data_IF_642694374829
#
_entry.id   IF_642694374829
#
_cell.length_a   1.000
_cell.length_b   1.000
_cell.length_c   1.000
_cell.angle_alpha   90.00
_cell.angle_beta   90.00
_cell.angle_gamma   90.00
#
_symmetry.space_group_name_H-M   'P 1'
#
loop_
_entity.id
_entity.type
_entity.pdbx_description
1 polymer ?
#
# COMPACT_ATOMS: atom_id res chain seq x y z
N UNK A 1 34.93 -7.61 9.50
CA UNK A 1 34.00 -7.74 8.58
C UNK A 1 34.87 -6.02 7.99
N UNK A 2 34.19 -5.82 6.66
CA UNK A 2 34.63 -4.68 5.98
C UNK A 2 33.92 -3.66 5.96
N UNK A 3 34.14 -2.29 6.11
CA UNK A 3 33.63 -1.23 6.30
C UNK A 3 32.00 -1.17 4.83
N UNK A 4 32.38 -1.86 3.39
CA UNK A 4 30.90 -1.81 2.53
C UNK A 4 30.40 -2.82 3.49
N UNK A 5 30.40 -4.26 4.07
CA UNK A 5 29.53 -5.02 4.50
C UNK A 5 28.51 -4.52 5.44
N UNK A 6 29.94 -3.64 6.40
CA UNK A 6 28.48 -3.11 7.42
C UNK A 6 27.09 -1.53 6.72
N UNK A 7 27.77 -1.01 6.14
CA UNK A 7 27.07 0.03 5.50
C UNK A 7 26.08 -1.15 4.47
N UNK A 8 26.05 -2.02 3.85
CA UNK A 8 25.33 -2.58 3.04
C UNK A 8 23.88 -3.20 4.00
N UNK A 9 24.40 -3.76 5.08
CA UNK A 9 23.69 -4.70 6.36
C UNK A 9 22.88 -3.57 6.91
N UNK A 10 23.34 -2.47 7.22
CA UNK A 10 22.56 -1.08 7.80
C UNK A 10 21.79 -0.44 6.87
N UNK A 11 22.13 -0.29 5.64
CA UNK A 11 20.42 -0.29 4.54
C UNK A 11 19.54 -1.37 4.36
N UNK A 12 20.59 -2.61 4.68
CA UNK A 12 19.09 -3.36 4.79
C UNK A 12 18.56 -3.10 5.97
N UNK A 13 18.89 -2.99 7.19
CA UNK A 13 18.45 -2.71 8.52
C UNK A 13 17.13 -1.94 8.57
N UNK A 14 17.72 -0.66 7.19
CA UNK A 14 16.75 0.37 7.17
C UNK A 14 15.46 0.51 6.26
N UNK A 15 15.41 -0.81 5.18
CA UNK A 15 14.61 -1.15 4.47
C UNK A 15 13.33 -1.47 5.09
N UNK A 16 11.96 -1.17 5.06
CA UNK A 16 10.93 -0.93 6.20
C UNK A 16 10.33 -2.32 5.70
N UNK A 17 9.99 -3.36 6.77
CA UNK A 17 9.17 -4.69 6.28
C UNK A 17 7.55 -4.33 5.66
N UNK A 18 7.32 -5.37 5.05
CA UNK A 18 5.97 -4.68 4.10
C UNK A 18 5.23 -6.19 4.63
N UNK A 19 3.96 -6.46 4.89
CA UNK A 19 2.92 -7.82 4.96
C UNK A 19 2.32 -7.81 4.31
N UNK A 20 1.93 -7.12 3.29
CA UNK A 20 0.52 -6.85 2.68
C UNK A 20 -0.60 -6.32 3.41
N UNK A 21 0.08 -5.59 4.34
CA UNK A 21 -1.46 -5.08 5.36
C UNK A 21 -2.13 -3.81 4.33
N UNK A 22 -3.54 -3.53 3.94
CA UNK A 22 -3.86 -2.54 3.05
C UNK A 22 -3.48 -0.87 3.58
N UNK A 23 -2.78 -0.50 5.35
CA UNK A 23 -2.24 0.47 5.90
C UNK A 23 -1.08 0.68 5.41
N UNK A 24 0.01 -0.27 4.83
CA UNK A 24 1.29 -0.15 4.52
C UNK A 24 1.24 0.48 2.84
N UNK A 25 2.18 1.46 3.32
CA UNK A 25 1.99 2.57 1.82
C UNK A 25 3.36 1.57 0.77
N UNK A 26 2.64 1.11 -0.47
CA UNK A 26 3.03 -0.41 -1.57
C UNK A 26 4.28 1.04 -2.26
N UNK A 27 4.00 2.28 -2.44
CA UNK A 27 4.90 3.51 -3.54
C UNK A 27 6.04 3.79 -2.62
N UNK A 28 5.80 4.04 -1.51
CA UNK A 28 6.75 4.13 -0.21
C UNK A 28 7.94 2.91 -0.03
N UNK A 29 7.56 1.68 -0.22
CA UNK A 29 7.82 0.22 0.02
C UNK A 29 9.02 0.31 -1.20
N UNK A 30 8.19 0.26 -2.28
CA UNK A 30 9.32 0.25 -3.54
C UNK A 30 10.64 1.18 -3.78
N UNK A 31 9.47 2.66 -3.19
CA UNK A 31 10.76 3.55 -3.60
C UNK A 31 12.38 3.23 -2.13
N UNK A 32 11.78 2.71 -1.20
CA UNK A 32 12.78 2.21 -0.21
C UNK A 32 13.92 1.36 -0.97
N UNK A 33 13.20 0.24 -1.40
CA UNK A 33 13.62 -0.72 -2.45
C UNK A 33 15.06 -0.35 -3.55
N UNK A 34 14.04 0.42 -4.59
CA UNK A 34 14.96 1.27 -5.32
C UNK A 34 15.91 2.08 -5.04
N UNK A 35 16.00 2.74 -3.53
CA UNK A 35 16.85 3.41 -3.11
C UNK A 35 17.89 2.98 -2.92
N UNK A 36 18.09 1.63 -1.89
CA UNK A 36 18.86 0.77 -1.38
C UNK A 36 19.67 -0.43 -1.82
N UNK A 37 18.91 -0.27 -2.99
CA UNK A 37 19.67 -1.33 -3.84
C UNK A 37 20.08 -0.91 -5.30
N UNK A 38 19.34 0.10 -5.61
CA UNK A 38 19.72 0.52 -7.09
C UNK A 38 18.89 0.14 -8.03
N UNK A 39 17.96 -0.95 -7.92
CA UNK A 39 17.51 -1.84 -8.60
C UNK A 39 17.12 -1.27 -10.06
N UNK A 40 17.45 -1.75 -10.91
CA UNK A 40 16.76 -1.50 -12.16
C UNK A 40 16.85 -2.26 -13.18
N UNK A 41 16.27 -2.84 -14.82
CA UNK A 41 16.13 -3.99 -15.69
C UNK A 41 17.42 -4.65 -15.94
N UNK A 42 18.52 -4.38 -15.63
CA UNK A 42 19.80 -4.68 -15.54
C UNK A 42 20.48 -5.81 -14.61
N UNK A 43 19.61 -5.43 -13.30
CA UNK A 43 20.33 -5.85 -11.84
C UNK A 43 19.85 -7.23 -12.14
N UNK A 44 21.04 -8.23 -11.43
CA UNK A 44 20.63 -9.18 -10.79
C UNK A 44 19.49 -9.78 -9.82
N UNK A 45 18.24 -10.12 -10.98
CA UNK A 45 17.06 -10.23 -10.45
C UNK A 45 17.22 -11.36 -9.20
N UNK A 46 18.42 -12.26 -8.83
CA UNK A 46 17.93 -12.79 -8.04
C UNK A 46 18.57 -12.63 -6.71
N UNK A 47 19.66 -11.88 -6.59
CA UNK A 47 20.45 -11.23 -5.20
C UNK A 47 18.76 -9.89 -4.86
N UNK A 48 18.47 -9.26 -6.15
CA UNK A 48 17.68 -8.23 -5.51
C UNK A 48 16.15 -9.22 -4.97
N UNK A 49 15.76 -10.52 -5.60
CA UNK A 49 14.48 -10.98 -4.68
C UNK A 49 15.00 -11.65 -3.41
N UNK A 50 15.96 -12.25 -3.63
CA UNK A 50 16.27 -12.84 -1.76
C UNK A 50 16.41 -11.59 -0.48
N UNK A 51 16.59 -10.60 -1.46
CA UNK A 51 16.66 -9.02 -0.57
C UNK A 51 15.31 -8.98 -0.24
N UNK A 52 14.52 -8.57 -1.56
CA UNK A 52 12.86 -7.84 -1.22
C UNK A 52 12.34 -9.11 -0.03
N UNK A 53 12.65 -10.82 -0.33
CA UNK A 53 11.96 -12.16 0.18
C UNK A 53 12.11 -11.68 1.72
N UNK A 54 13.45 -10.94 2.17
CA UNK A 54 13.92 -10.81 3.42
C UNK A 54 13.07 -9.62 4.16
N UNK A 55 12.23 -9.03 3.62
CA UNK A 55 11.27 -7.51 3.96
C UNK A 55 10.11 -8.36 3.71
N UNK A 56 9.70 -9.26 3.19
CA UNK A 56 8.07 -9.36 2.67
C UNK A 56 7.97 -10.23 3.79
N UNK A 57 6.58 -9.87 4.63
CA UNK A 57 6.14 -11.21 5.69
C UNK A 57 4.60 -11.30 5.55
N UNK A 58 4.07 -12.48 6.14
CA UNK A 58 2.48 -12.80 6.40
C UNK A 58 2.17 -13.00 4.64
N UNK A 59 1.04 -12.17 3.89
CA UNK A 59 0.30 -12.71 2.62
C UNK A 59 1.59 -11.98 1.75
N UNK A 60 2.26 -10.93 1.75
CA UNK A 60 3.36 -10.34 0.91
C UNK A 60 4.23 -11.39 0.75
N UNK A 61 4.84 -11.91 2.11
CA UNK A 61 6.14 -13.16 1.90
C UNK A 61 5.56 -14.45 0.97
N UNK A 62 4.07 -14.50 0.65
CA UNK A 62 3.13 -15.60 0.60
C UNK A 62 2.85 -15.69 -1.06
N UNK A 63 2.92 -14.36 -1.90
CA UNK A 63 2.69 -13.70 -2.52
C UNK A 63 4.09 -13.80 -3.50
N UNK A 64 4.92 -13.06 -3.13
CA UNK A 64 6.59 -13.33 -3.40
C UNK A 64 6.71 -14.93 -3.96
N UNK A 65 6.49 -15.60 -3.06
CA UNK A 65 6.85 -17.27 -2.84
C UNK A 65 6.00 -17.74 -4.42
N UNK A 66 4.90 -17.28 -4.47
CA UNK A 66 4.02 -17.93 -5.44
C UNK A 66 4.33 -17.58 -6.84
N UNK A 67 4.95 -16.03 -6.98
CA UNK A 67 4.91 -15.38 -8.32
C UNK A 67 6.43 -15.21 -8.64
N UNK A 68 7.58 -15.65 -7.92
CA UNK A 68 8.83 -15.35 -8.21
C UNK A 68 9.14 -15.45 -9.29
N UNK A 69 8.75 -16.70 -9.97
CA UNK A 69 9.01 -17.26 -11.08
C UNK A 69 8.75 -16.16 -12.70
N UNK A 70 7.96 -15.33 -11.99
CA UNK A 70 7.17 -14.12 -12.84
C UNK A 70 7.92 -13.30 -13.04
N UNK A 71 8.87 -12.88 -12.52
CA UNK A 71 10.21 -11.76 -12.05
C UNK A 71 11.25 -12.02 -12.95
N UNK A 72 11.36 -11.45 -13.88
CA UNK A 72 12.78 -11.58 -15.09
C UNK A 72 13.68 -10.38 -15.20
N UNK A 73 13.20 -9.30 -14.40
CA UNK A 73 13.52 -7.99 -14.59
C UNK A 73 12.58 -7.51 -13.23
N UNK A 74 13.59 -6.23 -12.90
CA UNK A 74 12.67 -5.49 -11.44
C UNK A 74 11.30 -4.73 -12.22
N UNK A 75 11.15 -4.24 -13.34
CA UNK A 75 10.11 -3.78 -13.58
C UNK A 75 9.34 -4.66 -13.61
N UNK A 76 9.04 -6.40 -13.78
CA UNK A 76 8.15 -7.17 -13.78
C UNK A 76 7.62 -7.56 -12.21
N UNK A 77 8.55 -7.40 -11.48
CA UNK A 77 8.15 -7.18 -10.10
C UNK A 77 7.56 -5.89 -9.59
N UNK A 78 7.86 -4.49 -9.86
CA UNK A 78 7.57 -3.47 -9.86
C UNK A 78 5.62 -3.62 -9.95
N UNK A 79 5.56 -3.95 -11.35
CA UNK A 79 4.39 -3.87 -11.65
C UNK A 79 3.21 -4.47 -10.97
N UNK A 80 3.82 -6.26 -10.96
CA UNK A 80 2.72 -6.71 -10.11
C UNK A 80 2.59 -6.67 -9.03
N UNK A 81 3.97 -6.63 -8.25
CA UNK A 81 3.37 -6.05 -6.78
C UNK A 81 2.74 -4.51 -6.53
N UNK A 82 2.64 -3.56 -7.45
CA UNK A 82 1.71 -2.70 -7.84
C UNK A 82 0.26 -2.99 -7.75
N UNK A 83 -0.15 -4.13 -8.89
CA UNK A 83 -0.97 -4.48 -8.93
C UNK A 83 -1.95 -5.13 -7.56
N UNK A 84 -0.89 -5.94 -7.29
CA UNK A 84 -1.36 -6.23 -5.76
C UNK A 84 -1.88 -5.81 -5.00
N UNK A 85 -1.02 -4.79 -4.37
CA UNK A 85 -1.73 -4.45 -3.31
C UNK A 85 -1.47 -2.54 -3.25
N UNK A 86 -1.51 -1.55 -4.51
CA UNK A 86 -1.85 -0.82 -4.23
C UNK A 86 -3.25 -0.60 -4.06
N UNK A 87 -4.40 -0.71 -5.10
CA UNK A 87 -5.70 -0.94 -4.67
C UNK A 87 -6.43 -0.93 -3.24
N UNK A 88 -5.90 -1.76 -2.41
CA UNK A 88 -5.95 -2.05 -1.29
C UNK A 88 -5.65 -1.07 -0.25
N UNK A 89 -4.07 -0.09 -0.77
CA UNK A 89 -3.47 0.86 -0.33
C UNK A 89 -4.95 1.64 -0.16
N UNK A 90 -5.39 2.30 -1.63
CA UNK A 90 -5.84 3.43 -2.16
C UNK A 90 -7.21 3.20 -1.17
N UNK A 91 -7.90 2.22 -1.22
CA UNK A 91 -8.78 1.91 -0.27
C UNK A 91 -8.85 1.92 0.87
N UNK A 92 -8.02 1.67 1.36
CA UNK A 92 -7.76 2.03 2.68
C UNK A 92 -7.59 3.28 3.16
N UNK A 93 -6.97 4.14 2.84
CA UNK A 93 -6.67 5.37 2.43
C UNK A 93 -7.87 6.21 2.70
N UNK A 94 -8.85 5.67 1.55
CA UNK A 94 -10.11 6.36 1.26
C UNK A 94 -11.07 6.35 2.70
N UNK A 95 -11.05 4.76 3.05
CA UNK A 95 -11.89 4.41 4.12
C UNK A 95 -11.22 5.31 5.93
N UNK A 96 -9.77 5.51 5.36
CA UNK A 96 -9.27 6.64 7.12
C UNK A 96 -10.13 7.68 6.69
N UNK A 97 -10.31 8.20 5.37
CA UNK A 97 -10.75 9.74 4.96
C UNK A 97 -12.02 9.87 5.42
N UNK A 98 -12.74 8.75 4.79
CA UNK A 98 -13.67 8.76 5.24
C UNK A 98 -14.69 8.42 7.05
N UNK A 99 -13.53 7.69 7.45
CA UNK A 99 -13.91 7.79 8.93
C UNK A 99 -13.43 9.03 9.82
N UNK A 100 -12.35 9.53 9.37
CA UNK A 100 -12.10 11.00 9.93
C UNK A 100 -13.06 12.09 9.49
N UNK A 101 -13.77 11.84 8.49
CA UNK A 101 -14.61 13.08 8.04
C UNK A 101 -15.66 13.40 8.78
N UNK A 102 -15.59 14.52 9.29
CA UNK A 102 -16.34 15.47 10.19
C UNK A 102 -16.94 16.91 9.48
N UNK A 103 -18.02 17.29 9.57
CA UNK A 103 -18.53 18.80 8.99
C UNK A 103 -18.03 19.40 9.35
N UNK A 104 -17.88 20.85 8.48
CA UNK A 104 -16.47 22.12 9.15
C UNK A 104 -18.03 23.00 9.36
N UNK A 105 -17.22 23.68 10.56
CA UNK A 105 -18.83 25.05 10.87
C UNK A 105 -18.81 25.73 10.32
N UNK A 106 -18.09 25.83 8.81
CA UNK A 106 -18.88 26.67 7.58
C UNK A 106 -19.55 25.66 6.25
N UNK A 107 -19.17 24.88 6.64
CA UNK A 107 -19.49 23.77 5.34
C UNK A 107 -21.12 22.91 5.31
N UNK A 108 -21.86 23.91 4.28
CA UNK A 108 -23.22 23.65 3.90
C UNK A 108 -22.81 21.14 4.25
N UNK A 109 -24.68 21.65 5.30
CA UNK A 109 -24.47 19.57 5.22
C UNK A 109 -24.52 19.01 4.00
N UNK A 110 -25.31 19.81 2.52
CA UNK A 110 -25.59 19.04 1.40
C UNK A 110 -24.04 18.52 0.89
N UNK A 111 -23.58 19.75 0.96
CA UNK A 111 -21.95 19.59 0.73
C UNK A 111 -21.12 18.43 1.55
N UNK A 112 -21.53 18.54 2.63
CA UNK A 112 -21.00 17.39 3.46
C UNK A 112 -21.06 16.01 3.19
N UNK A 113 -22.92 16.16 3.10
CA UNK A 113 -23.35 14.65 2.54
C UNK A 113 -22.83 14.07 1.21
N UNK A 114 -22.72 14.57 0.62
CA UNK A 114 -22.34 14.64 -0.94
C UNK A 114 -20.61 14.02 -1.17
N UNK A 115 -20.06 14.82 0.25
CA UNK A 115 -18.60 14.17 -0.13
C UNK A 115 -18.32 12.85 0.58
N UNK A 116 -18.93 12.77 1.50
CA UNK A 116 -19.33 11.18 2.18
C UNK A 116 -19.76 9.98 1.12
N UNK A 117 -20.67 10.30 0.64
CA UNK A 117 -21.03 9.41 -0.47
C UNK A 117 -20.33 9.53 -1.29
N UNK A 118 -19.34 10.23 -1.97
CA UNK A 118 -18.59 9.77 -2.91
C UNK A 118 -17.09 9.64 -2.51
N UNK A 119 -16.61 9.83 -1.46
CA UNK A 119 -16.11 8.57 -0.35
C UNK A 119 -16.45 7.07 -0.44
N UNK A 120 -17.22 6.81 -0.05
CA UNK A 120 -17.94 5.46 -0.08
C UNK A 120 -17.87 5.07 -1.11
N UNK A 121 -18.55 5.65 -2.24
CA UNK A 121 -18.50 5.14 -3.92
C UNK A 121 -17.38 4.82 -4.39
N UNK A 122 -16.28 5.53 -3.97
CA UNK A 122 -14.70 5.23 -4.15
C UNK A 122 -14.08 4.20 -3.74
N UNK A 123 -14.82 4.25 -2.50
CA UNK A 123 -13.94 2.60 -1.57
C UNK A 123 -14.84 1.41 -1.88
N UNK A 124 -16.35 1.61 -2.38
CA UNK A 124 -16.95 0.43 -3.39
C UNK A 124 -18.46 0.81 -3.88
N UNK A 125 -17.46 0.77 -5.40
CA UNK A 125 -18.66 1.38 -6.37
C UNK A 125 -20.42 1.00 -6.66
N UNK A 126 -20.41 -0.42 -5.47
CA UNK A 126 -21.50 -0.62 -5.79
C UNK A 126 -22.58 -1.02 -4.50
N UNK A 127 -21.66 0.10 -3.64
CA UNK A 127 -22.64 0.44 -2.44
C UNK A 127 -23.68 1.30 -2.33
N UNK A 128 -24.87 0.40 -1.87
CA UNK A 128 -26.24 1.12 -1.84
C UNK A 128 -26.56 1.93 -0.97
N UNK A 129 -27.67 3.31 -1.31
CA UNK A 129 -27.98 4.28 -0.59
C UNK A 129 -27.89 3.92 0.97
N UNK A 130 -28.63 2.79 1.21
CA UNK A 130 -29.12 2.75 2.21
C UNK A 130 -27.73 1.96 3.31
N UNK A 131 -26.63 1.24 3.01
CA UNK A 131 -25.79 0.75 3.26
C UNK A 131 -24.75 2.23 3.39
N UNK A 132 -24.78 3.76 2.56
CA UNK A 132 -24.50 4.66 2.72
C UNK A 132 -25.12 5.31 4.07
N UNK A 133 -26.23 5.27 3.82
CA UNK A 133 -27.26 6.06 5.22
C UNK A 133 -27.03 5.35 6.41
N UNK A 134 -26.70 4.08 6.95
CA UNK A 134 -26.80 3.52 7.78
C UNK A 134 -25.08 3.51 8.25
N UNK A 135 -24.00 3.57 7.31
CA UNK A 135 -22.37 3.90 7.87
C UNK A 135 -22.45 5.68 8.20
N UNK A 136 -23.12 6.40 7.81
CA UNK A 136 -22.88 7.50 8.36
C UNK A 136 -23.76 7.96 9.43
N UNK A 137 -24.97 7.37 9.74
CA UNK A 137 -25.38 7.58 11.06
C UNK A 137 -24.22 6.54 12.16
N UNK A 138 -24.28 5.49 12.22
CA UNK A 138 -22.57 4.93 12.70
C UNK A 138 -21.38 5.60 13.44
N UNK A 139 -20.93 6.19 12.16
CA UNK A 139 -19.43 7.13 12.38
C UNK A 139 -19.55 8.69 12.55
N UNK A 140 -20.69 9.09 12.01
CA UNK A 140 -21.06 10.68 12.19
C UNK A 140 -21.71 11.64 13.06
N UNK A 141 -22.30 11.00 13.67
CA UNK A 141 -23.51 11.09 14.40
C UNK A 141 -23.72 10.80 16.07
N UNK A 142 -22.49 9.91 16.26
CA UNK A 142 -21.80 9.75 17.90
C UNK A 142 -21.16 10.82 18.21
#
# INVERSE_FOLDING_TARGET
QTLLAKARKARFDDLPNFSGHPSEDVERFLKSVKNITKANDESDNHELLEIIRGKLTQSAGLWLDNNEHNFKKWSDFETQFRNQYFSTTIIHKKFDQLKQRKQLHDEPVTSYIDDVINLCREIEPTMSDSIIIKTFNEWHQS
#
